data_IF_521281636712
#
_entry.id   IF_521281636712
#
_cell.length_a   1.000
_cell.length_b   1.000
_cell.length_c   1.000
_cell.angle_alpha   90.00
_cell.angle_beta   90.00
_cell.angle_gamma   90.00
#
_symmetry.space_group_name_H-M   'P 1'
#
loop_
_entity.id
_entity.type
_entity.pdbx_description
1 polymer ?
#
# COMPACT_ATOMS: atom_id res chain seq x y z
N UNK A 1 -10.13 -1.80 -8.54
CA UNK A 1 -9.80 0.07 -8.44
C UNK A 1 -8.53 -0.38 -9.77
N UNK A 2 -8.47 0.78 -10.55
CA UNK A 2 -7.11 1.07 -11.49
C UNK A 2 -5.97 1.69 -11.03
N UNK A 3 -4.62 1.13 -11.29
CA UNK A 3 -3.51 1.24 -10.96
C UNK A 3 -2.65 2.27 -11.83
N UNK A 4 -2.59 3.78 -11.77
CA UNK A 4 -2.26 4.07 -12.57
C UNK A 4 -0.97 5.39 -12.04
N UNK A 5 -0.69 5.28 -10.62
CA UNK A 5 0.41 5.51 -10.13
C UNK A 5 2.03 5.17 -10.61
N UNK A 6 2.29 4.65 -9.66
CA UNK A 6 4.52 4.94 -9.81
C UNK A 6 4.15 3.20 -9.44
N UNK A 7 5.33 2.54 -9.95
CA UNK A 7 5.61 1.42 -9.58
C UNK A 7 7.17 1.00 -8.84
N UNK A 8 7.49 0.32 -7.86
CA UNK A 8 9.17 0.00 -7.44
C UNK A 8 9.53 -1.47 -7.58
N UNK A 9 10.95 -2.10 -7.93
CA UNK A 9 11.21 -3.48 -7.96
C UNK A 9 12.41 -3.74 -7.55
N UNK A 10 12.04 -5.06 -6.82
CA UNK A 10 13.56 -5.04 -6.08
C UNK A 10 13.94 -6.57 -7.20
N UNK A 11 15.35 -6.67 -7.47
CA UNK A 11 15.70 -7.48 -8.27
C UNK A 11 16.28 -8.61 -7.57
N UNK A 12 16.19 -8.65 -6.01
CA UNK A 12 17.10 -9.55 -5.39
C UNK A 12 15.72 -10.29 -5.10
N UNK A 13 14.58 -9.87 -5.01
CA UNK A 13 13.07 -10.76 -4.20
C UNK A 13 12.14 -10.88 -5.83
N UNK A 14 12.91 -10.22 -6.67
CA UNK A 14 11.89 -10.40 -7.87
C UNK A 14 10.75 -10.24 -7.78
N UNK A 15 10.11 -9.21 -7.51
CA UNK A 15 9.00 -8.50 -6.91
C UNK A 15 9.01 -7.16 -7.25
N UNK A 16 7.68 -6.75 -8.12
CA UNK A 16 7.08 -5.31 -8.11
C UNK A 16 5.99 -4.95 -7.62
N UNK A 17 6.15 -3.40 -7.37
CA UNK A 17 5.55 -3.29 -6.12
C UNK A 17 4.46 -2.10 -6.42
N UNK A 18 3.26 -2.05 -6.24
CA UNK A 18 2.54 -0.79 -6.85
C UNK A 18 1.32 -1.02 -5.76
N UNK A 19 0.29 0.19 -6.14
CA UNK A 19 -0.91 0.43 -5.81
C UNK A 19 -2.06 0.17 -6.07
N UNK A 20 -3.18 -0.51 -5.91
CA UNK A 20 -4.17 -0.23 -6.36
C UNK A 20 -5.22 0.95 -6.12
N UNK A 21 -6.19 1.30 -7.06
CA UNK A 21 -6.95 2.73 -6.71
C UNK A 21 -7.94 2.28 -5.94
N UNK A 22 -9.22 3.02 -5.69
CA UNK A 22 -10.40 3.14 -5.12
C UNK A 22 -11.17 2.28 -6.19
N UNK A 23 -12.80 1.71 -5.16
CA UNK A 23 -13.48 0.91 -5.45
C UNK A 23 -14.73 2.33 -6.14
N UNK A 24 -15.60 1.54 -6.85
CA UNK A 24 -16.62 1.84 -7.53
C UNK A 24 -17.82 1.27 -7.62
N UNK A 25 -19.15 2.24 -7.46
CA UNK A 25 -19.27 3.50 -7.46
C UNK A 25 -18.15 4.83 -6.21
N UNK A 26 -18.36 5.48 -6.34
CA UNK A 26 -17.89 6.72 -5.47
C UNK A 26 -19.11 6.39 -3.89
N UNK A 27 -19.96 6.32 -4.18
CA UNK A 27 -21.00 6.36 -2.80
C UNK A 27 -21.18 5.09 -2.66
N UNK A 28 -20.63 4.80 -1.56
CA UNK A 28 -20.04 3.67 -0.25
C UNK A 28 -21.76 2.75 -0.25
N UNK A 29 -22.43 3.23 0.28
CA UNK A 29 -24.06 2.91 0.20
C UNK A 29 -24.34 1.79 -0.61
N UNK A 30 -24.05 1.92 -1.91
CA UNK A 30 -23.93 0.95 -3.04
C UNK A 30 -23.37 -0.43 -3.04
N UNK A 31 -22.16 -0.32 -2.32
CA UNK A 31 -20.87 -1.33 -2.91
C UNK A 31 -20.30 -1.87 -1.07
N UNK A 32 -21.63 -2.38 -0.04
CA UNK A 32 -21.34 -3.05 1.31
C UNK A 32 -19.65 -3.94 0.98
N UNK A 33 -19.31 -3.96 2.28
CA UNK A 33 -18.47 -4.59 2.11
C UNK A 33 -16.87 -4.30 2.10
N UNK A 34 -15.67 -4.81 2.28
CA UNK A 34 -14.66 -4.19 2.36
C UNK A 34 -13.81 -4.10 0.62
N UNK A 35 -14.74 -4.18 -0.39
CA UNK A 35 -14.33 -4.44 -1.38
C UNK A 35 -12.94 -4.10 -2.10
N UNK A 36 -12.55 -5.57 -1.33
CA UNK A 36 -10.78 -6.03 -2.03
C UNK A 36 -10.67 -6.61 -3.63
N UNK A 37 -9.71 -6.23 -3.91
CA UNK A 37 -8.71 -5.77 -3.62
C UNK A 37 -8.47 -3.94 -3.85
N UNK A 38 -9.54 -3.62 -3.92
CA UNK A 38 -8.96 -1.88 -4.16
C UNK A 38 -8.15 -1.40 -2.26
N UNK A 39 -7.21 -0.36 -3.18
CA UNK A 39 -6.99 0.74 -2.18
C UNK A 39 -5.39 -0.48 -1.04
N UNK A 40 -4.89 -0.90 -2.62
CA UNK A 40 -4.12 -1.89 -1.39
C UNK A 40 -3.01 -2.29 -2.10
N UNK A 41 -1.99 -2.12 -1.51
CA UNK A 41 -0.24 -2.16 -1.56
C UNK A 41 0.34 -3.78 -2.06
N UNK A 42 0.34 -3.93 -3.29
CA UNK A 42 0.60 -5.23 -4.02
C UNK A 42 2.67 -5.82 -3.99
N UNK A 43 2.87 -6.91 -3.53
CA UNK A 43 4.01 -7.31 -4.29
C UNK A 43 3.54 -8.26 -5.13
N UNK A 44 3.85 -8.41 -6.45
CA UNK A 44 4.00 -9.34 -7.44
C UNK A 44 5.24 -10.09 -7.82
N UNK A 45 4.95 -11.03 -8.16
CA UNK A 45 6.58 -11.46 -9.13
C UNK A 45 6.40 -11.28 -10.38
N UNK A 46 7.36 -10.80 -10.69
CA UNK A 46 7.69 -9.94 -11.42
C UNK A 46 7.44 -10.69 -13.04
N UNK A 47 7.98 -12.15 -13.24
CA UNK A 47 7.92 -13.11 -14.68
C UNK A 47 6.74 -13.90 -14.47
N UNK A 48 5.94 -14.02 -13.50
CA UNK A 48 4.55 -15.24 -13.84
C UNK A 48 3.13 -13.99 -13.12
N UNK A 49 3.61 -12.62 -12.36
CA UNK A 49 2.67 -11.65 -12.17
C UNK A 49 1.65 -12.11 -10.64
N UNK A 50 1.80 -13.20 -10.05
CA UNK A 50 1.35 -13.89 -9.03
C UNK A 50 1.40 -13.12 -8.02
N UNK A 51 0.41 -12.83 -6.97
CA UNK A 51 0.54 -12.01 -6.08
C UNK A 51 1.11 -12.66 -4.78
N UNK A 52 2.36 -11.95 -4.08
CA UNK A 52 2.83 -12.40 -3.16
C UNK A 52 2.39 -11.95 -1.74
N UNK A 53 2.08 -11.00 -1.57
CA UNK A 53 1.55 -10.43 -0.36
C UNK A 53 0.56 -9.19 -1.47
N UNK A 54 -0.81 -9.38 -0.10
CA UNK A 54 -1.52 -7.28 -0.46
C UNK A 54 -1.89 -7.07 0.89
N UNK A 55 -1.48 -5.80 0.86
CA UNK A 55 -2.13 -4.97 1.98
C UNK A 55 -3.21 -4.04 2.06
N UNK A 56 -4.47 -4.21 2.16
CA UNK A 56 -5.80 -3.27 1.91
C UNK A 56 -5.41 -2.07 3.20
N UNK A 57 -5.15 -1.18 2.30
CA UNK A 57 -4.50 0.09 3.66
C UNK A 57 -6.73 1.09 3.81
N UNK A 58 -7.11 1.19 3.09
CA UNK A 58 -8.75 1.44 3.15
C UNK A 58 -9.86 0.80 2.61
N UNK A 59 -10.13 -0.39 3.64
CA UNK A 59 -11.14 -0.92 3.74
C UNK A 59 -11.99 -0.33 3.08
N UNK A 60 -13.64 -1.10 2.21
CA UNK A 60 -14.39 -0.19 2.24
C UNK A 60 -14.56 2.10 1.98
N UNK A 61 -13.46 1.98 1.69
CA UNK A 61 -13.63 3.49 1.01
C UNK A 61 -15.02 4.43 0.33
N UNK A 62 -14.59 5.74 1.58
CA UNK A 62 -15.81 6.11 1.10
C UNK A 62 -15.14 7.48 0.96
N UNK A 63 -14.35 7.82 0.36
CA UNK A 63 -13.61 9.06 0.53
C UNK A 63 -12.84 9.28 -1.10
N UNK A 64 -12.56 8.66 -1.84
CA UNK A 64 -11.83 8.47 -3.50
C UNK A 64 -10.30 8.46 -2.82
N UNK A 65 -9.63 7.68 -1.63
CA UNK A 65 -8.97 7.55 -1.49
C UNK A 65 -7.69 6.47 -2.26
N UNK A 66 -7.86 6.85 -3.61
CA UNK A 66 -7.32 5.83 -4.62
C UNK A 66 -5.63 5.61 -4.38
N UNK A 67 -5.25 4.60 -3.72
CA UNK A 67 -4.29 3.83 -3.31
C UNK A 67 -3.01 3.91 -3.80
N UNK A 68 -2.80 4.74 -5.59
CA UNK A 68 -1.84 4.74 -6.07
C UNK A 68 -0.66 5.51 -6.06
N UNK A 69 0.26 6.15 -4.76
CA UNK A 69 1.03 6.84 -4.97
C UNK A 69 2.28 5.98 -4.90
N UNK A 70 3.27 6.81 -4.75
CA UNK A 70 4.90 6.57 -5.10
C UNK A 70 5.09 4.82 -4.03
N UNK A 71 6.01 4.28 -4.11
CA UNK A 71 6.73 3.32 -3.75
C UNK A 71 8.07 3.71 -3.87
N UNK A 72 8.65 3.36 -2.58
CA UNK A 72 10.06 3.78 -2.36
C UNK A 72 10.78 2.98 -1.60
N UNK A 73 11.65 1.89 -1.91
CA UNK A 73 12.26 0.89 -1.50
C UNK A 73 13.99 1.89 -0.80
N UNK A 74 13.62 1.04 0.44
CA UNK A 74 15.36 1.29 1.44
C UNK A 74 15.45 0.16 2.14
N UNK A 75 16.38 0.03 2.71
CA UNK A 75 17.35 -0.66 3.46
C UNK A 75 17.53 -0.30 5.21
N UNK A 76 16.82 -0.61 6.02
CA UNK A 76 16.94 0.39 7.39
C UNK A 76 17.10 -0.82 8.44
N UNK A 77 17.94 -0.44 9.68
CA UNK A 77 17.72 -0.32 10.86
C UNK A 77 16.71 -0.48 11.21
N UNK A 78 16.12 -1.77 12.33
CA UNK A 78 15.10 -1.24 12.76
C UNK A 78 15.36 -0.96 14.60
N UNK A 79 14.40 -0.67 15.35
CA UNK A 79 14.84 -0.43 16.94
C UNK A 79 15.39 -1.42 17.39
N UNK A 80 15.67 -2.85 17.18
CA UNK A 80 16.67 -4.15 17.52
C UNK A 80 17.92 -3.90 16.98
N UNK A 81 17.85 -3.22 15.57
CA UNK A 81 19.21 -3.21 15.13
C UNK A 81 19.14 -4.25 14.01
N UNK A 82 18.08 -4.76 13.99
CA UNK A 82 18.09 -5.71 13.03
C UNK A 82 17.55 -4.89 11.41
N UNK A 83 18.47 -5.41 10.15
CA UNK A 83 18.58 -4.57 9.12
C UNK A 83 17.48 -4.83 8.33
N UNK A 84 16.46 -4.18 7.87
CA UNK A 84 15.02 -4.78 6.83
C UNK A 84 15.11 -4.20 5.75
N UNK A 85 14.58 -4.99 4.74
CA UNK A 85 14.06 -4.72 3.72
C UNK A 85 13.19 -4.30 3.29
N UNK A 86 12.85 -2.56 3.08
CA UNK A 86 11.53 -1.87 3.66
C UNK A 86 10.99 -1.18 1.97
N UNK A 87 9.70 -1.49 1.95
CA UNK A 87 8.96 -0.10 1.10
C UNK A 87 7.82 0.62 1.89
N UNK A 88 8.29 1.66 1.66
CA UNK A 88 7.48 3.55 2.58
C UNK A 88 6.70 3.55 1.08
N UNK A 89 5.38 4.27 1.58
CA UNK A 89 4.35 4.67 0.55
C UNK A 89 3.52 5.60 1.42
N UNK A 90 3.71 6.98 1.01
CA UNK A 90 2.73 7.94 1.36
C UNK A 90 1.45 7.98 0.98
N UNK A 91 0.09 7.42 1.74
CA UNK A 91 -0.78 7.28 1.06
C UNK A 91 -2.42 8.59 0.78
N UNK A 92 -3.13 8.43 -0.34
CA UNK A 92 -4.13 9.82 -0.34
C UNK A 92 -4.91 9.36 1.34
N UNK A 93 -4.73 8.78 1.97
CA UNK A 93 -5.70 8.88 2.83
C UNK A 93 -4.80 9.56 3.97
N UNK A 94 -3.63 10.14 4.06
CA UNK A 94 -2.98 10.85 4.76
C UNK A 94 -2.03 10.00 5.77
N UNK A 95 -2.11 8.72 5.78
CA UNK A 95 -1.24 7.62 6.25
C UNK A 95 -0.02 7.46 5.58
N UNK A 96 1.69 7.40 5.72
CA UNK A 96 2.78 6.72 5.66
C UNK A 96 2.63 5.55 6.62
N UNK A 97 2.56 4.73 4.86
CA UNK A 97 2.82 3.17 5.21
C UNK A 97 4.39 2.94 4.95
N UNK A 98 4.82 2.01 5.91
CA UNK A 98 6.22 1.33 5.86
C UNK A 98 6.14 -0.21 6.43
N UNK A 99 6.35 -0.83 5.33
CA UNK A 99 5.92 -2.36 5.36
C UNK A 99 7.29 -3.08 4.86
N UNK A 100 7.70 -4.13 5.63
CA UNK A 100 8.40 -5.05 5.08
C UNK A 100 8.49 -5.86 3.85
N UNK A 101 9.38 -5.56 2.94
CA UNK A 101 9.03 -5.55 1.59
C UNK A 101 8.74 -6.76 0.87
N UNK A 102 9.57 -7.91 1.85
CA UNK A 102 9.56 -9.18 1.71
C UNK A 102 8.51 -10.18 1.77
N UNK A 103 7.63 -9.77 2.48
CA UNK A 103 6.58 -10.36 3.10
C UNK A 103 5.25 -9.27 2.99
N UNK A 104 4.98 -8.61 3.20
CA UNK A 104 3.54 -7.25 3.15
C UNK A 104 3.85 -6.97 4.65
N UNK A 105 4.79 -7.85 5.64
CA UNK A 105 4.52 -7.08 7.15
C UNK A 105 4.14 -5.95 7.58
N UNK A 106 3.49 -5.23 8.54
CA UNK A 106 3.30 -4.04 8.28
C UNK A 106 4.46 -3.53 9.58
N UNK A 107 5.46 -2.41 9.57
CA UNK A 107 5.93 -2.13 10.37
C UNK A 107 6.10 -0.36 11.04
N UNK A 108 4.78 0.07 10.57
CA UNK A 108 4.28 1.30 10.90
C UNK A 108 3.62 2.40 9.82
N UNK A 109 3.04 2.83 10.55
CA UNK A 109 1.63 3.36 9.78
C UNK A 109 1.43 4.90 10.71
N UNK A 110 1.85 6.05 10.28
CA UNK A 110 1.55 7.28 11.01
C UNK A 110 1.12 8.40 10.15
N UNK A 111 0.16 9.33 10.39
CA UNK A 111 0.03 10.39 9.90
C UNK A 111 0.73 10.96 9.32
N UNK A 112 0.75 11.60 7.80
CA UNK A 112 1.70 12.35 7.74
C UNK A 112 1.74 14.03 8.43
N UNK A 113 0.18 14.51 8.64
CA UNK A 113 0.01 15.38 9.63
C UNK A 113 -0.92 15.40 10.41
N UNK A 114 -1.36 16.14 11.64
CA UNK A 114 -1.76 15.88 13.02
C UNK A 114 -3.24 15.77 12.40
N UNK A 115 -3.66 16.65 11.71
CA UNK A 115 -5.09 17.11 11.06
C UNK A 115 -5.68 16.03 9.92
N UNK A 116 -5.20 14.82 9.56
CA UNK A 116 -5.91 13.83 8.80
C UNK A 116 -6.66 12.85 9.71
N UNK A 117 -7.64 12.63 9.10
CA UNK A 117 -8.82 11.83 10.14
C UNK A 117 -9.26 11.77 11.67
N UNK A 118 -9.18 13.22 11.22
CA UNK A 118 -9.72 13.69 12.50
C UNK A 118 -11.52 14.28 12.57
N UNK A 119 -12.06 13.64 13.26
CA UNK A 119 -13.54 13.90 13.07
C UNK A 119 -14.19 14.70 14.17
#
# INVERSE_FOLDING_TARGET
GTNWGWYAYDPDENLIYYGSGNPSPWNETMRPGDNKWTMTIMGRDADTGELRFGYQKTPHDEWDYAGVNVMMLSQQKDKSGKMRKLLTHPDRNGIIYTLDRTNGDLVSANKIDDTVNVW
#
